data_IF_259439697830
#
_entry.id   IF_259439697830
#
_cell.length_a   1.000
_cell.length_b   1.000
_cell.length_c   1.000
_cell.angle_alpha   90.00
_cell.angle_beta   90.00
_cell.angle_gamma   90.00
#
_symmetry.space_group_name_H-M   'P 1'
#
loop_
_entity.id
_entity.type
_entity.pdbx_description
1 polymer ?
#
# COMPACT_ATOMS: atom_id res chain seq x y z
N UNK A 1 45.91 31.70 -39.95
CA UNK A 1 46.14 30.24 -39.94
C UNK A 1 46.46 29.79 -38.85
N UNK A 2 45.19 28.86 -38.53
CA UNK A 2 45.00 27.72 -37.24
C UNK A 2 44.19 26.73 -37.85
N UNK A 3 44.74 25.52 -38.15
CA UNK A 3 44.30 24.43 -38.89
C UNK A 3 43.34 23.85 -37.34
N UNK A 4 41.89 23.36 -37.54
CA UNK A 4 41.11 22.93 -36.30
C UNK A 4 40.83 21.59 -37.10
N UNK A 5 41.46 20.95 -36.21
CA UNK A 5 41.32 19.43 -36.34
C UNK A 5 39.82 18.63 -36.55
N UNK A 6 39.37 18.05 -37.29
CA UNK A 6 37.75 17.37 -37.18
C UNK A 6 37.55 15.76 -36.56
N UNK A 7 37.76 15.65 -35.38
CA UNK A 7 37.56 14.37 -34.52
C UNK A 7 36.29 13.61 -35.28
N UNK A 8 36.04 12.59 -36.22
CA UNK A 8 34.69 11.87 -36.28
C UNK A 8 35.34 10.47 -35.28
N UNK A 9 34.30 10.66 -34.05
CA UNK A 9 33.87 9.54 -33.23
C UNK A 9 33.13 8.36 -34.07
N UNK A 10 33.23 7.45 -34.46
CA UNK A 10 32.78 6.34 -35.27
C UNK A 10 31.85 5.50 -33.82
N UNK A 11 30.44 5.49 -34.05
CA UNK A 11 30.14 4.53 -33.09
C UNK A 11 29.77 3.92 -33.69
N UNK A 12 30.01 2.21 -33.00
CA UNK A 12 30.23 1.19 -32.86
C UNK A 12 28.78 0.68 -32.44
N UNK A 13 27.83 -0.09 -33.19
CA UNK A 13 26.91 -0.89 -33.16
C UNK A 13 26.80 -2.16 -32.62
N UNK A 14 27.20 -2.47 -31.58
CA UNK A 14 27.22 -3.67 -30.98
C UNK A 14 25.86 -4.79 -30.94
N UNK A 15 25.49 -5.50 -31.99
CA UNK A 15 24.21 -6.20 -32.38
C UNK A 15 24.23 -7.61 -30.43
N UNK A 16 23.78 -7.40 -29.91
CA UNK A 16 23.83 -8.62 -29.25
C UNK A 16 22.52 -9.53 -29.39
N UNK A 17 23.63 -10.78 -29.52
CA UNK A 17 22.66 -11.86 -30.03
C UNK A 17 21.71 -12.39 -28.60
N UNK A 18 20.88 -12.47 -28.39
CA UNK A 18 20.21 -12.86 -27.36
C UNK A 18 20.17 -14.50 -27.66
N UNK A 19 20.07 -15.34 -26.71
CA UNK A 19 19.57 -16.80 -26.57
C UNK A 19 18.52 -16.75 -26.59
N UNK A 20 17.79 -17.85 -27.54
CA UNK A 20 16.35 -18.40 -27.00
C UNK A 20 16.38 -19.47 -26.22
N UNK A 21 15.75 -19.44 -25.13
CA UNK A 21 15.49 -20.36 -24.44
C UNK A 21 14.11 -21.15 -25.12
N UNK A 22 14.18 -22.32 -25.22
CA UNK A 22 13.27 -23.16 -25.95
C UNK A 22 12.51 -23.90 -24.86
N UNK A 23 11.58 -23.76 -25.42
CA UNK A 23 9.89 -24.65 -24.32
C UNK A 23 10.28 -26.28 -24.23
N UNK A 24 10.26 -26.67 -23.10
CA UNK A 24 10.61 -27.88 -22.47
C UNK A 24 9.10 -28.19 -21.70
N UNK A 25 8.45 -29.11 -22.31
CA UNK A 25 6.87 -29.76 -21.91
C UNK A 25 6.96 -30.90 -21.60
N UNK A 26 6.21 -31.03 -20.37
CA UNK A 26 5.97 -32.41 -20.09
C UNK A 26 5.08 -32.75 -18.87
N UNK A 27 4.12 -32.78 -18.73
CA UNK A 27 3.28 -33.75 -18.73
C UNK A 27 2.95 -35.12 -17.96
N UNK A 28 2.02 -35.13 -17.09
CA UNK A 28 1.26 -36.19 -16.24
C UNK A 28 0.93 -35.88 -15.09
N UNK A 29 -0.13 -35.57 -14.33
CA UNK A 29 -1.10 -36.66 -14.61
C UNK A 29 -1.98 -37.10 -13.39
N UNK A 30 -2.85 -37.40 -12.88
CA UNK A 30 -3.40 -38.20 -12.11
C UNK A 30 -3.88 -38.12 -10.21
N UNK A 31 -5.29 -37.62 -10.13
CA UNK A 31 -5.88 -39.33 -9.37
C UNK A 31 -6.09 -38.37 -8.08
N UNK A 32 -7.06 -38.62 -7.57
CA UNK A 32 -7.99 -39.60 -6.99
C UNK A 32 -8.60 -39.16 -5.92
N UNK A 33 -9.95 -39.42 -5.56
CA UNK A 33 -10.55 -39.63 -4.06
C UNK A 33 -10.71 -38.78 -3.03
N UNK A 34 -11.88 -38.24 -2.51
CA UNK A 34 -13.26 -38.81 -1.99
C UNK A 34 -13.85 -39.20 -0.86
N UNK A 35 -14.60 -38.82 -0.75
CA UNK A 35 -15.60 -39.24 0.79
C UNK A 35 -15.51 -38.10 2.10
N UNK A 36 -16.87 -37.20 2.10
CA UNK A 36 -17.39 -37.89 2.33
C UNK A 36 -18.17 -37.62 4.31
N UNK A 37 -18.88 -36.89 4.41
CA UNK A 37 -18.81 -36.86 5.99
C UNK A 37 -20.76 -36.19 6.09
N UNK A 38 -21.55 -36.04 6.28
CA UNK A 38 -23.10 -35.89 6.64
C UNK A 38 -23.01 -35.35 8.02
N UNK A 39 -23.68 -34.50 8.87
CA UNK A 39 -24.34 -35.08 10.09
C UNK A 39 -24.18 -33.16 10.60
N UNK A 40 -25.40 -32.50 10.71
CA UNK A 40 -26.49 -33.03 10.87
C UNK A 40 -26.86 -32.55 12.55
N UNK A 41 -27.56 -31.45 12.27
CA UNK A 41 -27.67 -30.70 13.91
C UNK A 41 -28.07 -29.70 14.05
N UNK A 42 -29.61 -29.38 13.89
CA UNK A 42 -30.59 -28.12 14.23
C UNK A 42 -30.15 -27.73 15.76
N UNK A 43 -30.51 -26.40 16.79
CA UNK A 43 -30.99 -26.18 17.31
C UNK A 43 -31.68 -24.91 17.81
N UNK A 44 -32.94 -23.86 17.49
CA UNK A 44 -33.29 -22.99 17.87
C UNK A 44 -33.33 -22.55 19.04
N UNK A 45 -33.29 -21.14 19.60
CA UNK A 45 -33.57 -20.24 20.57
C UNK A 45 -32.88 -19.23 20.69
N UNK A 46 -33.41 -18.09 20.62
CA UNK A 46 -33.94 -17.55 21.49
C UNK A 46 -33.32 -16.33 21.94
N UNK A 47 -34.15 -14.86 22.14
CA UNK A 47 -33.76 -13.69 22.89
C UNK A 47 -32.97 -13.23 24.15
N UNK A 48 -32.62 -11.84 23.73
CA UNK A 48 -32.24 -11.36 24.95
C UNK A 48 -31.11 -10.20 24.39
N UNK A 49 -31.99 -9.00 24.47
CA UNK A 49 -31.33 -7.73 24.45
C UNK A 49 -30.70 -7.74 26.13
N UNK A 50 -29.37 -7.18 25.75
CA UNK A 50 -29.04 -6.33 27.23
C UNK A 50 -28.23 -5.37 26.58
N UNK A 51 -27.75 -4.40 27.29
CA UNK A 51 -26.90 -3.08 26.81
C UNK A 51 -25.85 -3.59 27.45
N UNK A 52 -24.32 -3.16 26.75
CA UNK A 52 -22.97 -3.06 27.77
C UNK A 52 -22.56 -1.99 27.10
N UNK A 53 -22.31 -0.55 27.52
CA UNK A 53 -21.21 0.48 27.33
C UNK A 53 -20.32 -0.04 27.15
N UNK A 54 -19.61 -0.05 26.28
CA UNK A 54 -17.70 -0.68 26.10
C UNK A 54 -17.16 1.09 25.79
N UNK A 55 -16.89 1.77 26.40
CA UNK A 55 -15.82 2.60 26.15
C UNK A 55 -14.72 2.57 25.43
N UNK A 56 -14.86 3.02 24.73
CA UNK A 56 -13.43 2.55 23.34
C UNK A 56 -13.08 4.20 23.06
N UNK A 57 -11.99 4.23 24.17
CA UNK A 57 -10.56 5.70 23.82
C UNK A 57 -10.64 6.08 22.08
N UNK A 58 -11.05 7.02 22.11
CA UNK A 58 -11.14 7.79 20.58
C UNK A 58 -9.98 8.12 20.39
N UNK A 59 -9.30 7.22 19.24
CA UNK A 59 -8.83 7.83 18.00
C UNK A 59 -9.64 8.66 16.93
N UNK A 60 -9.50 9.15 16.28
CA UNK A 60 -10.28 10.55 15.57
C UNK A 60 -10.61 10.02 14.63
N UNK A 61 -11.26 8.95 13.72
CA UNK A 61 -11.75 8.49 13.17
C UNK A 61 -13.80 8.83 13.16
N UNK A 62 -13.99 9.22 14.10
CA UNK A 62 -15.90 9.80 13.67
C UNK A 62 -15.82 10.74 12.67
N UNK A 63 -15.10 11.60 11.86
CA UNK A 63 -15.67 12.94 11.60
C UNK A 63 -15.70 12.48 10.33
N UNK A 64 -15.20 11.29 9.86
CA UNK A 64 -15.12 10.54 8.12
C UNK A 64 -16.22 9.78 7.78
N UNK A 65 -16.76 9.16 8.97
CA UNK A 65 -18.17 8.33 8.35
C UNK A 65 -19.34 9.58 8.40
N UNK A 66 -19.40 10.40 8.88
CA UNK A 66 -20.49 11.56 9.30
C UNK A 66 -20.86 12.22 7.59
N UNK A 67 -19.74 11.86 6.73
CA UNK A 67 -20.11 12.83 5.46
C UNK A 67 -20.35 11.59 4.23
N UNK A 68 -21.03 12.06 3.36
CA UNK A 68 -21.04 11.08 1.93
C UNK A 68 -19.88 10.34 0.86
N UNK A 69 -19.60 9.43 0.89
CA UNK A 69 -18.61 9.37 0.01
C UNK A 69 -18.32 10.46 -1.12
N UNK A 70 -16.99 10.91 -1.79
CA UNK A 70 -16.59 12.14 -2.23
C UNK A 70 -16.70 13.40 -1.49
N UNK A 71 -16.93 13.60 -0.02
CA UNK A 71 -17.27 14.48 0.81
C UNK A 71 -16.38 14.43 1.61
N UNK A 72 -15.56 15.25 1.90
CA UNK A 72 -14.60 15.64 3.46
C UNK A 72 -15.39 16.84 4.32
N UNK A 73 -14.98 16.76 5.41
CA UNK A 73 -15.70 17.68 6.65
C UNK A 73 -14.61 18.56 6.94
N UNK A 74 -15.31 19.66 6.58
CA UNK A 74 -14.45 20.93 7.35
C UNK A 74 -13.97 21.25 8.46
N UNK A 75 -13.06 21.27 9.28
CA UNK A 75 -12.82 21.32 10.80
C UNK A 75 -13.62 22.92 11.45
N UNK A 76 -13.78 23.76 10.80
CA UNK A 76 -13.74 25.24 11.31
C UNK A 76 -15.83 24.93 11.09
N UNK A 77 -15.81 24.67 9.53
CA UNK A 77 -17.63 25.31 9.60
C UNK A 77 -18.25 23.35 9.96
N UNK A 78 -17.35 22.60 10.49
CA UNK A 78 -18.68 20.66 10.68
C UNK A 78 -19.30 21.07 9.67
N UNK A 79 -19.33 21.64 8.18
CA UNK A 79 -20.30 21.06 7.13
C UNK A 79 -19.29 20.22 6.11
N UNK A 80 -19.97 19.12 5.64
CA UNK A 80 -19.26 18.26 4.65
C UNK A 80 -19.40 18.97 3.30
N UNK A 81 -18.43 19.42 2.70
CA UNK A 81 -18.27 19.66 1.27
C UNK A 81 -17.20 18.51 -0.05
N UNK A 82 -17.88 18.70 -1.05
CA UNK A 82 -17.34 17.91 -2.29
C UNK A 82 -15.80 18.29 -2.54
N UNK A 83 -15.18 16.73 -2.29
CA UNK A 83 -13.88 16.59 -2.70
C UNK A 83 -13.38 17.02 -3.77
N UNK A 84 -12.31 18.34 -3.78
CA UNK A 84 -12.41 19.01 -5.03
C UNK A 84 -10.77 19.65 -4.62
N UNK A 85 -9.82 20.09 -5.50
CA UNK A 85 -8.18 20.36 -4.88
C UNK A 85 -8.23 21.47 -4.75
N UNK A 86 -7.12 21.19 -3.28
CA UNK A 86 -7.21 22.20 -2.61
C UNK A 86 -8.39 22.68 -1.68
N UNK A 87 -9.53 22.33 -1.51
CA UNK A 87 -10.57 22.42 -1.05
C UNK A 87 -10.65 22.79 0.58
N UNK A 88 -9.55 21.96 1.33
CA UNK A 88 -9.02 22.26 2.16
C UNK A 88 -7.88 22.61 2.41
N UNK A 89 -7.64 23.05 3.48
CA UNK A 89 -5.44 22.59 3.82
C UNK A 89 -5.52 21.20 3.44
N UNK A 90 -4.13 21.05 3.18
CA UNK A 90 -3.55 19.84 2.66
C UNK A 90 -3.42 18.77 3.83
N UNK A 91 -3.25 19.34 5.39
CA UNK A 91 -3.58 18.47 6.18
C UNK A 91 -4.60 18.19 6.52
N UNK A 92 -5.22 19.00 6.32
CA UNK A 92 -6.96 18.35 6.68
C UNK A 92 -7.08 17.35 5.95
N UNK A 93 -6.95 17.50 4.37
CA UNK A 93 -6.88 16.68 3.60
C UNK A 93 -6.50 15.31 3.86
N UNK A 94 -5.13 15.29 4.13
CA UNK A 94 -4.05 14.17 4.66
C UNK A 94 -4.93 13.68 5.53
N UNK A 95 -4.91 14.13 7.14
CA UNK A 95 -5.77 13.63 7.85
C UNK A 95 -6.80 12.90 7.61
N UNK A 96 -8.23 13.35 7.13
CA UNK A 96 -8.96 12.56 6.26
C UNK A 96 -8.96 11.56 5.52
N UNK A 97 -8.08 11.48 4.58
CA UNK A 97 -7.32 10.58 3.25
C UNK A 97 -6.66 9.41 4.11
N UNK A 98 -6.26 9.62 5.03
CA UNK A 98 -5.39 8.83 5.44
C UNK A 98 -6.04 7.98 6.89
N UNK A 99 -6.80 8.01 7.04
CA UNK A 99 -8.57 7.91 7.80
C UNK A 99 -9.20 7.01 7.03
N UNK A 100 -9.48 7.24 6.38
CA UNK A 100 -10.66 6.84 4.69
C UNK A 100 -9.39 5.31 4.66
N UNK A 101 -8.09 5.32 4.32
CA UNK A 101 -7.38 4.18 4.26
C UNK A 101 -7.70 3.27 5.26
N UNK A 102 -7.24 3.75 6.09
CA UNK A 102 -7.30 2.99 7.41
C UNK A 102 -8.94 1.98 7.53
N UNK A 103 -9.47 2.99 7.28
CA UNK A 103 -11.04 2.48 7.12
C UNK A 103 -11.27 1.25 6.28
N UNK A 104 -10.47 1.55 5.04
CA UNK A 104 -10.94 0.47 4.07
C UNK A 104 -11.58 1.17 2.54
N UNK A 105 -11.68 2.46 3.08
CA UNK A 105 -12.27 2.96 2.18
C UNK A 105 -11.36 3.62 1.01
N UNK A 106 -11.23 2.47 -0.24
CA UNK A 106 -9.66 3.28 -0.38
C UNK A 106 -9.95 4.01 -1.89
N UNK A 107 -10.87 4.03 -2.28
CA UNK A 107 -11.18 4.53 -3.86
C UNK A 107 -11.53 6.22 -3.26
N UNK A 108 -12.36 6.23 -2.37
CA UNK A 108 -12.62 7.69 -1.36
C UNK A 108 -11.57 8.08 -0.70
N UNK A 109 -10.53 7.36 0.02
CA UNK A 109 -9.10 8.02 0.45
C UNK A 109 -8.28 8.48 -1.06
N UNK A 110 -8.40 7.78 -2.19
CA UNK A 110 -7.18 8.02 -2.97
C UNK A 110 -7.84 9.83 -3.52
N UNK A 111 -9.28 9.79 -3.71
CA UNK A 111 -10.00 10.88 -4.17
C UNK A 111 -9.41 11.85 -3.23
N UNK A 112 -9.78 11.52 -2.12
CA UNK A 112 -9.04 13.03 -1.11
C UNK A 112 -7.65 13.16 -1.11
N UNK A 113 -6.90 12.19 -1.37
CA UNK A 113 -5.48 12.70 -1.01
C UNK A 113 -5.60 12.71 -2.35
N UNK A 114 -5.47 12.53 -3.64
CA UNK A 114 -5.63 13.03 -4.84
C UNK A 114 -5.67 14.92 -5.12
N UNK A 115 -6.98 15.26 -4.10
CA UNK A 115 -7.41 16.80 -3.66
C UNK A 115 -6.15 17.54 -2.67
N UNK A 116 -5.20 17.01 -2.46
CA UNK A 116 -3.97 17.82 -1.31
C UNK A 116 -2.83 18.64 -2.89
N UNK A 117 -2.73 19.60 -2.25
CA UNK A 117 -1.70 20.61 -3.61
C UNK A 117 -0.59 19.92 -3.28
N UNK A 118 0.18 19.63 -2.35
CA UNK A 118 1.69 18.79 -2.47
C UNK A 118 1.05 17.14 -2.61
N UNK A 119 1.11 17.06 -4.06
CA UNK A 119 1.31 15.85 -4.52
C UNK A 119 2.87 14.92 -4.23
N UNK A 120 3.82 15.56 -3.42
CA UNK A 120 4.94 15.05 -3.18
C UNK A 120 5.41 15.37 -2.12
N UNK A 121 4.16 15.24 -0.94
CA UNK A 121 4.66 15.06 0.25
C UNK A 121 4.54 13.77 0.85
N UNK A 122 5.93 13.04 1.24
CA UNK A 122 6.00 11.28 1.75
C UNK A 122 5.21 11.03 2.02
N UNK A 123 4.06 11.78 3.10
CA UNK A 123 2.78 10.59 3.78
C UNK A 123 1.82 10.30 3.17
N UNK A 124 1.82 11.33 1.35
CA UNK A 124 -0.06 11.79 0.95
C UNK A 124 0.63 10.46 -0.10
N UNK A 125 2.30 10.34 -0.56
CA UNK A 125 2.59 9.31 -1.13
C UNK A 125 2.77 7.89 -0.51
N UNK A 126 2.81 7.82 0.72
CA UNK A 126 2.44 5.98 1.29
C UNK A 126 1.40 6.54 1.71
N UNK A 127 0.37 7.01 1.93
CA UNK A 127 -1.48 6.50 2.13
C UNK A 127 -1.74 6.06 0.91
N UNK A 128 -1.39 6.81 -0.40
CA UNK A 128 -1.66 6.86 -1.96
C UNK A 128 -1.40 5.45 -2.29
N UNK A 129 0.12 4.95 -2.01
CA UNK A 129 0.24 3.46 -2.03
C UNK A 129 -0.20 2.65 -1.27
N UNK A 130 -0.94 2.89 -0.05
CA UNK A 130 -1.00 1.64 0.92
C UNK A 130 -2.65 1.46 0.30
N UNK A 131 -3.31 2.94 -0.21
CA UNK A 131 -5.17 2.59 -0.50
C UNK A 131 -4.82 1.74 -2.08
N UNK A 132 -3.66 1.97 -3.15
CA UNK A 132 -3.68 1.52 -4.12
C UNK A 132 -3.39 -0.22 -4.00
N UNK A 133 -2.17 -0.53 -3.05
CA UNK A 133 -2.22 -1.91 -2.87
C UNK A 133 -3.25 -2.56 -2.61
N UNK A 134 -4.16 -2.11 -1.42
CA UNK A 134 -5.00 -2.96 -0.37
C UNK A 134 -6.41 -3.06 -1.21
N UNK A 135 -6.54 -1.99 -2.42
CA UNK A 135 -7.62 -2.20 -3.31
C UNK A 135 -7.24 -3.01 -4.64
N UNK A 136 -6.02 -3.84 -4.54
CA UNK A 136 -5.70 -4.99 -5.71
C UNK A 136 -4.77 -4.04 -6.56
N UNK A 137 -4.43 -2.79 -6.69
CA UNK A 137 -3.51 -2.13 -7.69
C UNK A 137 -2.46 -2.14 -7.22
N UNK A 138 -1.05 -3.92 -6.55
CA UNK A 138 -0.18 -3.77 -5.83
C UNK A 138 1.13 -3.18 -6.72
N UNK A 139 1.31 -3.18 -8.17
CA UNK A 139 2.68 -3.00 -8.59
C UNK A 139 2.02 -1.18 -8.74
N UNK A 140 1.30 -0.60 -8.83
CA UNK A 140 1.14 1.14 -8.63
C UNK A 140 1.42 1.21 -6.95
N UNK A 141 0.95 0.57 -6.24
CA UNK A 141 1.08 0.67 -4.88
C UNK A 141 2.33 1.17 -4.26
N UNK A 142 3.54 -0.02 -5.00
CA UNK A 142 5.00 -0.35 -4.61
C UNK A 142 5.72 1.47 -5.38
N UNK A 143 5.00 1.70 -6.99
CA UNK A 143 5.69 2.76 -6.93
C UNK A 143 5.30 4.20 -6.00
N UNK A 144 4.54 4.36 -5.68
CA UNK A 144 4.00 5.52 -4.64
C UNK A 144 5.12 5.34 -3.43
N UNK A 145 5.44 3.72 -2.89
CA UNK A 145 5.93 3.79 -1.74
C UNK A 145 7.71 4.43 -1.98
N UNK A 146 7.97 4.14 -3.32
CA UNK A 146 9.68 4.07 -3.76
C UNK A 146 9.59 5.55 -4.18
N UNK A 147 8.67 6.35 -4.36
CA UNK A 147 8.37 7.69 -4.46
C UNK A 147 8.73 8.20 -3.05
N UNK A 148 8.08 7.79 -2.01
CA UNK A 148 7.98 8.62 -0.74
C UNK A 148 9.18 8.19 0.25
N UNK A 149 9.82 6.95 -0.50
CA UNK A 149 11.41 6.91 -0.23
C UNK A 149 12.67 7.24 -0.60
N UNK A 150 12.22 7.89 -2.07
CA UNK A 150 13.23 8.79 -2.76
C UNK A 150 13.36 10.29 -2.35
N UNK A 151 12.45 10.55 -1.82
CA UNK A 151 12.27 11.60 -1.00
C UNK A 151 12.49 12.07 0.43
N UNK A 152 12.07 10.94 0.63
CA UNK A 152 12.31 10.78 2.89
C UNK A 152 13.00 9.42 2.58
N UNK A 153 14.05 8.54 2.80
CA UNK A 153 15.17 7.58 2.78
C UNK A 153 15.02 7.34 3.72
N UNK A 154 14.27 7.70 5.40
CA UNK A 154 14.00 7.54 6.69
C UNK A 154 12.70 7.10 7.16
N UNK A 155 11.92 7.03 6.06
CA UNK A 155 10.74 7.04 6.54
C UNK A 155 10.10 5.93 6.49
N UNK A 156 10.53 5.22 8.18
CA UNK A 156 10.02 3.67 8.30
C UNK A 156 8.66 3.14 7.87
N UNK A 157 7.95 3.33 8.33
CA UNK A 157 6.25 3.06 8.06
C UNK A 157 6.42 2.80 6.28
N UNK A 158 7.08 3.85 5.17
CA UNK A 158 6.88 3.29 3.86
C UNK A 158 7.63 2.76 3.61
N UNK A 159 8.52 2.06 4.51
CA UNK A 159 9.66 0.88 3.71
C UNK A 159 8.92 -0.69 4.57
N UNK A 160 8.67 -0.40 5.59
CA UNK A 160 7.19 -1.28 6.20
C UNK A 160 6.17 -1.85 4.95
N UNK A 161 5.34 -0.91 4.44
CA UNK A 161 4.53 -0.69 3.44
C UNK A 161 4.99 -1.57 2.05
N UNK A 162 6.01 -1.26 1.85
CA UNK A 162 6.75 -1.69 0.89
C UNK A 162 7.16 -3.18 0.55
N UNK A 163 7.95 -3.31 2.16
CA UNK A 163 7.89 -4.61 2.12
C UNK A 163 6.91 -5.22 2.32
N UNK A 164 6.04 -5.00 2.61
CA UNK A 164 4.41 -6.13 2.57
C UNK A 164 4.16 -5.94 1.22
N UNK A 165 4.28 -4.88 0.19
CA UNK A 165 3.99 -5.32 -1.09
C UNK A 165 4.90 -6.41 -1.84
N UNK A 166 5.86 -6.05 -1.30
CA UNK A 166 6.94 -7.00 -2.02
C UNK A 166 6.91 -8.75 -1.48
N UNK A 167 6.12 -8.64 -0.47
CA UNK A 167 5.33 -10.35 0.05
C UNK A 167 4.55 -10.26 -0.59
N UNK A 168 3.42 -9.23 -1.15
CA UNK A 168 2.23 -9.72 -1.98
C UNK A 168 2.53 -9.95 -2.75
N UNK A 169 3.94 -9.84 -3.66
CA UNK A 169 4.21 -9.72 -5.32
C UNK A 169 4.90 -10.71 -5.26
N UNK A 170 5.30 -11.41 -4.04
CA UNK A 170 6.28 -13.05 -3.89
C UNK A 170 7.72 -12.96 -4.13
N UNK A 171 8.36 -11.39 -3.99
CA UNK A 171 9.14 -10.79 -3.87
C UNK A 171 9.90 -10.67 -2.91
N UNK A 172 10.31 -12.04 -2.05
CA UNK A 172 10.49 -12.14 -0.67
C UNK A 172 11.92 -11.54 -0.40
N UNK A 173 12.48 -11.84 -1.28
CA UNK A 173 14.16 -11.36 -1.47
C UNK A 173 13.89 -9.90 -0.98
N UNK A 174 13.49 -9.11 -1.82
CA UNK A 174 13.49 -7.43 -1.91
C UNK A 174 12.52 -6.67 -0.14
N UNK A 175 11.63 -8.02 -0.26
CA UNK A 175 11.37 -7.52 1.27
C UNK A 175 12.55 -7.35 3.09
N UNK A 176 12.94 -8.43 2.36
CA UNK A 176 13.96 -8.76 3.11
C UNK A 176 15.50 -7.54 3.50
N UNK A 177 15.26 -6.66 2.28
CA UNK A 177 15.88 -6.16 2.18
C UNK A 177 15.56 -4.70 3.09
N UNK A 178 14.05 -4.52 2.41
CA UNK A 178 13.07 -3.07 3.27
C UNK A 178 13.23 -3.50 4.92
N UNK A 179 12.77 -4.91 5.25
CA UNK A 179 13.80 -5.26 6.94
C UNK A 179 14.70 -5.05 7.54
N UNK A 180 15.76 -5.11 7.13
CA UNK A 180 17.33 -4.73 6.94
C UNK A 180 17.36 -3.37 7.16
N UNK A 181 16.73 -2.60 6.05
CA UNK A 181 16.62 -0.71 6.19
C UNK A 181 15.79 -0.39 7.21
N UNK A 182 14.81 -1.19 8.03
CA UNK A 182 13.76 -0.75 8.62
C UNK A 182 14.91 -1.25 10.18
N UNK A 183 16.14 -2.08 10.39
CA UNK A 183 16.55 -2.43 10.91
C UNK A 183 18.02 -1.52 11.91
N UNK A 184 17.89 -1.41 10.59
CA UNK A 184 19.46 -0.05 10.71
C UNK A 184 18.82 1.62 11.16
N UNK A 185 17.00 1.85 11.59
CA UNK A 185 16.94 2.80 11.78
C UNK A 185 16.43 3.03 12.74
N UNK A 186 15.27 2.04 12.94
CA UNK A 186 14.69 2.43 14.68
C UNK A 186 15.14 0.60 15.32
N UNK A 187 15.70 -0.35 15.26
CA UNK A 187 16.12 -1.46 15.79
C UNK A 187 15.32 -2.27 15.09
N UNK A 188 15.30 -3.92 15.70
CA UNK A 188 14.45 -4.86 15.51
C UNK A 188 12.99 -4.82 16.82
N UNK A 189 13.36 -3.89 17.77
CA UNK A 189 12.00 -3.66 18.28
C UNK A 189 10.96 -2.65 18.33
N UNK A 190 11.34 -1.97 16.98
CA UNK A 190 10.02 -1.16 16.34
C UNK A 190 9.35 -2.11 15.78
N UNK A 191 7.76 -1.16 15.78
CA UNK A 191 6.91 -2.16 15.49
C UNK A 191 6.56 -2.61 14.05
N UNK A 192 6.89 -1.48 12.90
CA UNK A 192 7.62 -1.50 11.62
C UNK A 192 7.96 -2.90 11.34
N UNK A 193 9.25 -3.04 12.11
CA UNK A 193 10.36 -3.99 11.78
C UNK A 193 9.85 -5.75 12.05
N UNK A 194 8.58 -5.57 13.47
CA UNK A 194 7.98 -6.57 13.78
C UNK A 194 7.03 -7.17 12.82
N UNK A 195 6.10 -6.04 12.66
CA UNK A 195 5.25 -6.30 11.44
C UNK A 195 5.60 -7.02 10.22
N UNK A 196 6.26 -6.22 9.43
CA UNK A 196 6.88 -7.07 8.04
C UNK A 196 7.71 -8.17 8.40
N UNK A 197 8.60 -8.46 9.65
CA UNK A 197 8.95 -9.58 10.04
C UNK A 197 7.99 -11.10 9.93
N UNK A 198 6.91 -10.32 10.54
CA UNK A 198 6.08 -11.58 10.79
C UNK A 198 4.96 -11.76 9.11
N UNK A 199 4.92 -10.73 8.45
CA UNK A 199 4.87 -10.59 7.06
C UNK A 199 5.62 -11.87 6.36
N UNK A 200 6.98 -11.65 6.15
CA UNK A 200 7.62 -12.39 5.69
C UNK A 200 7.50 -13.66 6.54
N UNK A 201 7.43 -13.91 7.41
CA UNK A 201 7.59 -15.25 7.77
C UNK A 201 6.35 -16.02 7.57
N UNK A 202 4.91 -15.50 7.77
CA UNK A 202 3.99 -15.87 7.07
C UNK A 202 3.81 -16.10 5.00
N UNK A 203 4.14 -15.29 4.55
CA UNK A 203 4.55 -15.35 3.41
C UNK A 203 3.00 -14.74 2.29
N UNK A 204 2.53 -14.03 3.52
CA UNK A 204 1.19 -13.17 3.01
C UNK A 204 1.56 -11.75 3.11
#
# INVERSE_FOLDING_TARGET
>A
MKSGMIVVAALVLSLGVMPAFAQGGGGGGGGGGGGGGSGGGGNSGGGGSSGGGGSSSGGGGQTVKQCKKNEVQDKKTKKCVKVSYGILPDEELYQQGSALAQAGEFDWALTVLAAIRNQNDPHVLNYTGYSLRKSGRLDEGIVYYRKALAINPNFVLAREYLGEGYVAAGRIDLAKIELNEIAKRCGTTCEEYQELAEHIERGI
#
